data_IF_627127982646
#
_entry.id   IF_627127982646
#
_cell.length_a   1.000
_cell.length_b   1.000
_cell.length_c   1.000
_cell.angle_alpha   90.00
_cell.angle_beta   90.00
_cell.angle_gamma   90.00
#
_symmetry.space_group_name_H-M   'P 1'
#
loop_
_entity.id
_entity.type
_entity.pdbx_description
1 polymer ?
2 polymer ?
3 water ?
#
# COMPACT_ATOMS: atom_id res chain seq x y z
N UNK A 9 -4.78 -2.65 -17.57
CA UNK A 9 -5.01 -3.63 -16.52
C UNK A 9 -6.05 -3.14 -15.51
N UNK A 10 -7.00 -4.02 -15.22
CA UNK A 10 -8.06 -3.73 -14.25
C UNK A 10 -7.59 -4.23 -12.90
N UNK A 11 -7.40 -3.30 -11.96
CA UNK A 11 -6.82 -3.70 -10.70
C UNK A 11 -7.27 -2.87 -9.50
N UNK A 12 -8.07 -1.83 -9.71
CA UNK A 12 -8.43 -0.92 -8.63
C UNK A 12 -9.81 -1.22 -8.07
N UNK A 13 -9.91 -1.14 -6.74
CA UNK A 13 -11.16 -1.34 -6.01
C UNK A 13 -11.38 -0.17 -5.05
N UNK A 14 -12.65 0.14 -4.81
CA UNK A 14 -12.98 1.02 -3.69
C UNK A 14 -14.23 0.51 -2.98
N UNK A 15 -14.46 1.01 -1.76
CA UNK A 15 -15.66 0.65 -1.02
C UNK A 15 -16.64 1.82 -1.02
N UNK A 16 -17.89 1.54 -1.37
CA UNK A 16 -18.88 2.61 -1.38
C UNK A 16 -19.38 2.84 0.03
N UNK A 17 -20.17 3.91 0.24
CA UNK A 17 -20.60 4.23 1.62
C UNK A 17 -21.41 3.13 2.26
N UNK A 18 -22.02 2.26 1.48
CA UNK A 18 -22.75 1.10 1.98
C UNK A 18 -21.85 -0.12 2.19
N UNK A 19 -20.53 0.03 2.09
CA UNK A 19 -19.59 -1.04 2.37
C UNK A 19 -19.37 -2.04 1.24
N UNK A 20 -20.06 -1.89 0.10
CA UNK A 20 -19.91 -2.81 -1.00
C UNK A 20 -18.63 -2.51 -1.78
N UNK A 21 -17.90 -3.56 -2.14
CA UNK A 21 -16.66 -3.37 -2.88
C UNK A 21 -16.98 -3.21 -4.36
N UNK A 22 -16.40 -2.19 -4.97
CA UNK A 22 -16.61 -1.93 -6.40
C UNK A 22 -15.29 -2.08 -7.15
N UNK A 23 -15.36 -2.67 -8.33
CA UNK A 23 -14.17 -2.93 -9.12
C UNK A 23 -14.19 -4.33 -9.71
N UNK A 24 -13.14 -4.70 -10.46
CA UNK A 24 -11.91 -3.92 -10.65
C UNK A 24 -11.95 -2.91 -11.77
N UNK A 25 -11.31 -1.79 -11.53
CA UNK A 25 -11.23 -0.70 -12.49
C UNK A 25 -9.81 -0.49 -12.98
N UNK A 26 -9.70 0.08 -14.18
CA UNK A 26 -8.40 0.46 -14.68
C UNK A 26 -7.90 1.72 -13.98
N UNK A 27 -6.58 1.94 -14.03
CA UNK A 27 -6.01 3.18 -13.52
C UNK A 27 -6.61 4.38 -14.22
N UNK A 28 -6.85 4.27 -15.53
CA UNK A 28 -7.43 5.38 -16.29
C UNK A 28 -8.86 5.69 -15.86
N UNK A 29 -9.65 4.66 -15.57
CA UNK A 29 -11.00 4.90 -15.05
C UNK A 29 -10.95 5.62 -13.71
N UNK A 30 -10.04 5.18 -12.85
CA UNK A 30 -9.90 5.86 -11.56
C UNK A 30 -9.44 7.30 -11.75
N UNK A 31 -8.45 7.52 -12.63
CA UNK A 31 -7.99 8.87 -12.87
C UNK A 31 -9.12 9.77 -13.34
N UNK A 32 -9.98 9.25 -14.23
CA UNK A 32 -11.10 10.05 -14.74
C UNK A 32 -12.02 10.46 -13.60
N UNK A 33 -12.42 9.50 -12.77
CA UNK A 33 -13.32 9.80 -11.66
C UNK A 33 -12.66 10.72 -10.64
N UNK A 34 -11.36 10.55 -10.39
CA UNK A 34 -10.65 11.44 -9.48
C UNK A 34 -10.63 12.87 -10.02
N UNK A 35 -10.31 13.04 -11.31
CA UNK A 35 -10.25 14.40 -11.84
C UNK A 35 -11.62 15.05 -11.94
N UNK A 36 -12.68 14.27 -12.03
CA UNK A 36 -14.04 14.78 -12.05
C UNK A 36 -14.56 15.19 -10.68
N UNK A 37 -13.86 14.82 -9.61
CA UNK A 37 -14.21 15.21 -8.26
C UNK A 37 -15.02 14.19 -7.48
N UNK A 38 -15.13 12.94 -7.96
CA UNK A 38 -15.98 11.98 -7.29
C UNK A 38 -15.36 11.34 -6.05
N UNK A 39 -14.04 11.42 -5.91
CA UNK A 39 -13.31 10.67 -4.91
C UNK A 39 -12.81 11.59 -3.81
N UNK A 40 -13.33 11.41 -2.60
CA UNK A 40 -12.79 12.19 -1.49
C UNK A 40 -11.55 11.55 -0.90
N UNK A 41 -10.90 12.30 0.01
CA UNK A 41 -9.73 11.75 0.67
C UNK A 41 -10.06 10.63 1.64
N UNK A 42 -11.34 10.38 1.93
CA UNK A 42 -11.71 9.32 2.87
C UNK A 42 -12.13 8.03 2.16
N UNK A 43 -12.29 8.07 0.85
CA UNK A 43 -12.69 6.89 0.10
C UNK A 43 -11.68 5.77 0.30
N UNK A 44 -12.18 4.60 0.64
CA UNK A 44 -11.32 3.45 0.88
C UNK A 44 -10.97 2.81 -0.45
N UNK A 45 -9.67 2.69 -0.74
CA UNK A 45 -9.25 2.18 -2.04
C UNK A 45 -8.09 1.21 -1.88
N UNK A 46 -7.95 0.30 -2.85
CA UNK A 46 -6.79 -0.58 -2.87
C UNK A 46 -6.68 -1.15 -4.27
N UNK A 47 -5.47 -1.56 -4.63
CA UNK A 47 -5.31 -2.45 -5.77
C UNK A 47 -5.58 -3.88 -5.32
N UNK A 48 -5.93 -4.74 -6.27
CA UNK A 48 -6.14 -6.14 -5.93
C UNK A 48 -4.99 -6.76 -5.15
N UNK A 49 -3.77 -6.47 -5.59
CA UNK A 49 -2.58 -7.02 -4.97
C UNK A 49 -2.21 -6.45 -3.62
N UNK A 50 -2.87 -5.37 -3.25
CA UNK A 50 -2.54 -4.68 -1.99
C UNK A 50 -3.14 -5.40 -0.77
N UNK A 51 -2.54 -5.10 0.39
CA UNK A 51 -2.97 -5.64 1.67
C UNK A 51 -3.88 -4.63 2.34
N UNK A 52 -5.18 -4.79 2.18
CA UNK A 52 -6.14 -3.97 2.92
C UNK A 52 -6.57 -2.73 2.15
N UNK A 53 -7.78 -2.25 2.45
CA UNK A 53 -8.22 -0.95 1.94
C UNK A 53 -7.63 0.14 2.83
N UNK A 54 -7.35 1.30 2.24
CA UNK A 54 -6.89 2.47 2.98
C UNK A 54 -7.58 3.73 2.42
N UNK A 55 -7.79 4.75 3.26
CA UNK A 55 -8.34 6.00 2.71
C UNK A 55 -7.41 6.62 1.67
N UNK A 56 -8.03 7.19 0.62
CA UNK A 56 -7.25 7.70 -0.50
C UNK A 56 -6.22 8.74 -0.05
N UNK A 57 -6.56 9.56 0.94
CA UNK A 57 -5.57 10.51 1.44
C UNK A 57 -4.34 9.81 1.97
N UNK A 58 -4.54 8.68 2.65
CA UNK A 58 -3.40 7.93 3.17
C UNK A 58 -2.65 7.19 2.06
N UNK A 59 -3.38 6.67 1.08
CA UNK A 59 -2.75 6.09 -0.09
C UNK A 59 -1.83 7.10 -0.75
N UNK A 60 -2.29 8.34 -0.90
CA UNK A 60 -1.47 9.38 -1.51
C UNK A 60 -0.23 9.62 -0.67
N UNK A 61 -0.39 9.64 0.66
CA UNK A 61 0.78 9.79 1.53
C UNK A 61 1.74 8.63 1.35
N UNK A 62 1.21 7.41 1.25
CA UNK A 62 2.06 6.22 1.16
C UNK A 62 2.82 6.20 -0.15
N UNK A 63 2.12 6.52 -1.24
CA UNK A 63 2.71 6.47 -2.56
C UNK A 63 3.58 7.68 -2.83
N UNK A 64 3.36 8.76 -2.11
CA UNK A 64 4.04 10.01 -2.38
C UNK A 64 3.46 10.83 -3.52
N UNK A 65 2.31 10.45 -4.09
CA UNK A 65 1.64 11.11 -5.23
C UNK A 65 0.25 10.49 -5.40
N UNK A 66 -0.60 11.13 -6.17
CA UNK A 66 -1.87 10.44 -6.39
C UNK A 66 -1.59 9.21 -7.22
N UNK A 67 -2.13 8.06 -6.86
CA UNK A 67 -1.67 6.81 -7.49
C UNK A 67 -2.14 6.63 -8.91
N UNK A 68 -3.13 7.41 -9.36
CA UNK A 68 -3.70 7.27 -10.69
C UNK A 68 -2.98 8.13 -11.72
N UNK A 69 -2.03 8.91 -11.31
CA UNK A 69 -1.28 9.72 -12.24
C UNK A 69 -0.06 8.97 -12.75
N UNK A 70 0.51 9.41 -13.87
CA UNK A 70 1.85 8.93 -14.25
C UNK A 70 2.87 9.26 -13.15
N UNK A 71 3.87 8.41 -13.03
CA UNK A 71 4.83 8.53 -11.93
C UNK A 71 6.23 8.88 -12.34
N UNK B 9 8.19 -1.49 -8.49
CA UNK B 9 6.80 -1.67 -8.17
C UNK B 9 6.59 -1.56 -6.66
N UNK B 10 5.43 -1.01 -6.33
CA UNK B 10 5.03 -0.81 -4.96
C UNK B 10 4.35 -2.07 -4.49
N UNK B 11 5.06 -2.85 -3.69
CA UNK B 11 4.52 -4.13 -3.26
C UNK B 11 4.77 -4.47 -1.80
N UNK B 12 5.52 -3.68 -1.03
CA UNK B 12 5.95 -4.07 0.31
C UNK B 12 5.06 -3.46 1.37
N UNK B 13 4.75 -4.27 2.40
CA UNK B 13 3.98 -3.84 3.57
C UNK B 13 4.70 -4.24 4.84
N UNK B 14 4.49 -3.48 5.91
CA UNK B 14 4.95 -3.92 7.23
C UNK B 14 3.88 -3.50 8.23
N UNK B 15 3.91 -4.10 9.41
CA UNK B 15 3.02 -3.72 10.50
C UNK B 15 3.77 -2.81 11.47
N UNK B 16 3.12 -1.72 11.88
CA UNK B 16 3.70 -0.87 12.91
C UNK B 16 3.49 -1.51 14.28
N UNK B 17 4.04 -0.91 15.34
CA UNK B 17 4.06 -1.60 16.64
C UNK B 17 2.69 -1.85 17.24
N UNK B 18 1.65 -1.14 16.79
CA UNK B 18 0.29 -1.46 17.19
C UNK B 18 -0.39 -2.40 16.21
N UNK B 19 0.31 -2.89 15.21
CA UNK B 19 -0.27 -3.85 14.28
C UNK B 19 -0.96 -3.25 13.09
N UNK B 20 -0.93 -1.92 12.91
CA UNK B 20 -1.54 -1.30 11.76
C UNK B 20 -0.66 -1.43 10.53
N UNK B 21 -1.28 -1.71 9.39
CA UNK B 21 -0.53 -2.05 8.19
C UNK B 21 -0.12 -0.78 7.47
N UNK B 22 1.15 -0.75 7.05
CA UNK B 22 1.73 0.36 6.30
C UNK B 22 2.21 -0.14 4.94
N UNK B 23 1.98 0.68 3.91
CA UNK B 23 2.39 0.39 2.56
C UNK B 23 1.28 0.76 1.60
N UNK B 24 1.46 0.47 0.31
CA UNK B 24 2.58 -0.28 -0.27
C UNK B 24 3.79 0.58 -0.55
N UNK B 25 4.97 0.02 -0.33
CA UNK B 25 6.24 0.69 -0.56
C UNK B 25 7.03 -0.03 -1.64
N UNK B 26 7.89 0.71 -2.33
CA UNK B 26 8.74 0.08 -3.33
C UNK B 26 9.90 -0.64 -2.65
N UNK B 27 10.52 -1.56 -3.39
CA UNK B 27 11.72 -2.20 -2.88
C UNK B 27 12.81 -1.17 -2.55
N UNK B 28 12.95 -0.11 -3.37
CA UNK B 28 13.99 0.89 -3.11
C UNK B 28 13.72 1.66 -1.83
N UNK B 29 12.44 1.98 -1.58
CA UNK B 29 12.08 2.64 -0.33
C UNK B 29 12.42 1.77 0.85
N UNK B 30 12.11 0.47 0.76
CA UNK B 30 12.40 -0.42 1.87
C UNK B 30 13.92 -0.55 2.07
N UNK B 31 14.68 -0.56 0.96
CA UNK B 31 16.13 -0.66 1.06
C UNK B 31 16.71 0.55 1.78
N UNK B 32 16.17 1.74 1.50
CA UNK B 32 16.63 2.96 2.16
C UNK B 32 16.39 2.90 3.66
N UNK B 33 15.16 2.56 4.05
CA UNK B 33 14.83 2.49 5.45
C UNK B 33 15.62 1.40 6.18
N UNK B 34 15.83 0.26 5.52
CA UNK B 34 16.66 -0.80 6.07
C UNK B 34 18.09 -0.32 6.29
N UNK B 35 18.68 0.31 5.29
CA UNK B 35 20.07 0.74 5.47
C UNK B 35 20.20 1.85 6.49
N UNK B 36 19.15 2.65 6.67
CA UNK B 36 19.16 3.72 7.67
C UNK B 36 19.03 3.20 9.09
N UNK B 37 18.70 1.93 9.28
CA UNK B 37 18.59 1.34 10.60
C UNK B 37 17.21 1.28 11.21
N UNK B 38 16.17 1.60 10.45
CA UNK B 38 14.84 1.71 11.04
C UNK B 38 14.19 0.37 11.29
N UNK B 39 14.64 -0.66 10.59
CA UNK B 39 14.00 -1.96 10.60
C UNK B 39 14.76 -2.96 11.47
N UNK B 40 14.11 -3.49 12.50
CA UNK B 40 14.71 -4.56 13.27
C UNK B 40 14.44 -5.91 12.61
N UNK B 41 15.11 -6.96 13.10
CA UNK B 41 14.85 -8.30 12.57
C UNK B 41 13.49 -8.88 12.97
N UNK B 42 12.73 -8.21 13.83
CA UNK B 42 11.39 -8.67 14.16
C UNK B 42 10.29 -7.83 13.50
N UNK B 43 10.65 -6.87 12.67
CA UNK B 43 9.63 -6.18 11.90
C UNK B 43 8.81 -7.19 11.10
N UNK B 44 7.49 -7.12 11.19
CA UNK B 44 6.64 -8.01 10.43
C UNK B 44 6.42 -7.43 9.04
N UNK B 45 6.78 -8.20 8.00
CA UNK B 45 6.78 -7.70 6.62
C UNK B 45 6.15 -8.72 5.69
N UNK B 46 5.70 -8.23 4.53
CA UNK B 46 5.22 -9.13 3.48
C UNK B 46 5.09 -8.34 2.19
N UNK B 47 5.05 -9.06 1.10
CA UNK B 47 4.63 -8.47 -0.16
C UNK B 47 3.12 -8.60 -0.29
N UNK B 48 2.53 -7.73 -1.08
CA UNK B 48 1.09 -7.79 -1.25
C UNK B 48 0.48 -9.18 -1.53
N UNK B 49 0.88 -9.81 -2.60
CA UNK B 49 0.67 -11.23 -2.77
C UNK B 49 0.98 -12.35 -1.77
N UNK B 50 1.77 -12.06 -0.75
CA UNK B 50 2.11 -13.12 0.22
C UNK B 50 0.95 -13.46 1.15
N UNK B 51 1.02 -14.59 1.85
CA UNK B 51 -0.13 -15.02 2.65
C UNK B 51 -0.24 -14.31 3.99
N UNK B 52 0.88 -13.94 4.61
CA UNK B 52 0.85 -13.31 5.91
C UNK B 52 2.15 -12.59 6.15
N UNK B 53 2.18 -11.84 7.25
CA UNK B 53 3.38 -11.14 7.65
C UNK B 53 4.31 -12.10 8.39
N UNK B 54 5.61 -11.87 8.23
CA UNK B 54 6.65 -12.67 8.85
C UNK B 54 7.78 -11.75 9.30
N UNK B 55 8.49 -12.14 10.36
CA UNK B 55 9.62 -11.31 10.79
C UNK B 55 10.68 -11.17 9.71
N UNK B 56 11.18 -9.95 9.58
CA UNK B 56 12.18 -9.68 8.54
C UNK B 56 13.37 -10.62 8.67
N UNK B 57 13.80 -10.92 9.89
CA UNK B 57 14.97 -11.79 10.03
C UNK B 57 14.70 -13.16 9.45
N UNK B 58 13.48 -13.66 9.62
CA UNK B 58 13.13 -14.95 9.03
C UNK B 58 13.01 -14.84 7.51
N UNK B 59 12.53 -13.70 7.01
CA UNK B 59 12.46 -13.49 5.57
C UNK B 59 13.85 -13.51 4.96
N UNK B 60 14.81 -12.83 5.61
CA UNK B 60 16.18 -12.81 5.10
C UNK B 60 16.75 -14.22 5.03
N UNK B 61 16.50 -15.04 6.05
CA UNK B 61 17.04 -16.39 6.05
C UNK B 61 16.37 -17.25 4.98
N UNK B 62 15.06 -17.12 4.81
CA UNK B 62 14.37 -17.89 3.78
C UNK B 62 14.82 -17.50 2.39
N UNK B 63 15.05 -16.20 2.14
CA UNK B 63 15.49 -15.70 0.85
C UNK B 63 16.95 -16.02 0.58
N UNK B 64 17.72 -16.23 1.65
CA UNK B 64 19.15 -16.35 1.52
C UNK B 64 19.86 -15.04 1.28
N UNK B 65 19.16 -13.92 1.43
CA UNK B 65 19.73 -12.60 1.21
C UNK B 65 18.69 -11.57 1.64
N UNK B 66 19.16 -10.33 1.76
CA UNK B 66 18.26 -9.20 2.06
C UNK B 66 17.32 -9.00 0.86
N UNK B 67 16.00 -9.13 1.04
CA UNK B 67 15.11 -9.10 -0.13
C UNK B 67 15.10 -7.77 -0.85
N UNK B 68 15.59 -6.69 -0.22
CA UNK B 68 15.61 -5.35 -0.81
C UNK B 68 16.90 -5.02 -1.55
N UNK B 69 17.90 -5.88 -1.50
CA UNK B 69 19.15 -5.69 -2.20
C UNK B 69 19.09 -6.26 -3.62
N UNK B 70 20.04 -5.87 -4.49
CA UNK B 70 20.12 -6.47 -5.83
C UNK B 70 20.45 -7.96 -5.78
N UNK C 8 13.99 13.19 2.73
CA UNK C 8 13.76 11.81 3.20
C UNK C 8 12.75 11.79 4.33
N UNK C 9 11.91 10.76 4.34
CA UNK C 9 10.91 10.58 5.38
C UNK C 9 11.22 9.31 6.18
N UNK C 10 10.89 9.27 7.47
CA UNK C 10 11.01 8.03 8.23
C UNK C 10 9.90 7.07 7.83
N UNK C 11 10.03 5.78 8.15
CA UNK C 11 8.95 4.84 7.78
C UNK C 11 7.70 5.15 8.56
N UNK C 12 6.57 5.35 7.88
CA UNK C 12 5.32 5.63 8.59
C UNK C 12 5.07 4.63 9.70
N UNK C 13 4.68 5.14 10.87
CA UNK C 13 4.27 4.31 11.98
C UNK C 13 5.36 3.81 12.89
N UNK C 14 6.62 3.93 12.53
CA UNK C 14 7.64 3.23 13.30
C UNK C 14 8.40 4.13 14.26
N UNK C 15 8.38 5.45 14.05
CA UNK C 15 9.19 6.37 14.86
C UNK C 15 8.34 7.35 15.65
N UNK C 16 7.02 7.27 15.57
CA UNK C 16 6.12 8.22 16.23
C UNK C 16 6.20 9.57 15.53
N UNK D 9 -20.02 8.02 -17.11
CA UNK D 9 -20.68 7.19 -16.11
C UNK D 9 -20.10 7.50 -14.74
N UNK D 10 -20.96 7.84 -13.76
CA UNK D 10 -20.46 8.06 -12.40
C UNK D 10 -19.94 6.77 -11.81
N UNK D 11 -19.08 6.86 -10.80
CA UNK D 11 -18.57 5.65 -10.15
C UNK D 11 -19.70 4.89 -9.45
N UNK D 12 -19.81 3.60 -9.71
CA UNK D 12 -20.87 2.81 -9.07
C UNK D 12 -20.82 2.97 -7.56
N UNK D 13 -22.01 3.16 -6.99
CA UNK D 13 -22.22 3.16 -5.56
C UNK D 13 -21.99 4.47 -4.86
N UNK D 14 -21.40 5.45 -5.54
CA UNK D 14 -20.99 6.66 -4.82
C UNK D 14 -21.97 7.82 -4.97
N UNK D 15 -22.82 7.80 -6.00
CA UNK D 15 -23.71 8.93 -6.25
C UNK D 15 -25.18 8.55 -6.22
N UNK D 16 -25.50 7.26 -6.08
CA UNK D 16 -26.87 6.76 -6.06
C UNK D 16 -27.61 7.13 -7.33
#
# INVERSE_FOLDING_TARGET
GPLESHGAARKWFYKDPQGEIQGPFTTQEMAEWFQAGYFSMSLLVKRGXDEGFQPLGEVIKMWGRVPFAPGPS
GPLESHGAARKWFYKDPQGEIQGPFTTQEMAEWFQAGYFSMSLLVKRGXDEGFQPLGEVIKMWGRVPFAPGPS
GPLGSAPTRPPPGLTN
GPLGSAPTRPPPGLTN
#
